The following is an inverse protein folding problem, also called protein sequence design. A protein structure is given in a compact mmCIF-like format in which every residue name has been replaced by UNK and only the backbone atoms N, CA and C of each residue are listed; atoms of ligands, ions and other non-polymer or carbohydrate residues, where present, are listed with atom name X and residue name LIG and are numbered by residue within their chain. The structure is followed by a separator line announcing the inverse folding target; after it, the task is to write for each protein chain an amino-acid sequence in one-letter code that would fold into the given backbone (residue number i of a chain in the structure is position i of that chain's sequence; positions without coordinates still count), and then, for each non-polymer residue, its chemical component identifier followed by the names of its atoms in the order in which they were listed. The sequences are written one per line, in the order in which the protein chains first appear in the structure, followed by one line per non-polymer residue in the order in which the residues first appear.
data_IF_161701419028
#
_entry.id   IF_161701419028
#
_cell.length_a   1.000
_cell.length_b   1.000
_cell.length_c   1.000
_cell.angle_alpha   90.00
_cell.angle_beta   90.00
_cell.angle_gamma   90.00
#
_symmetry.space_group_name_H-M   'P 1'
#
loop_
_entity.id
_entity.type
_entity.pdbx_description
1 polymer ?
#
# COMPACT_ATOMS: atom_id res chain seq x y z
N UNK A 1 -24.07 10.18 0.30
CA UNK A 1 -23.28 9.82 1.74
C UNK A 1 -22.30 10.52 1.74
N UNK A 2 -22.35 10.93 3.25
CA UNK A 2 -21.33 11.87 3.69
C UNK A 2 -19.97 11.40 4.44
N UNK A 3 -19.09 11.50 4.06
CA UNK A 3 -17.18 10.76 4.00
C UNK A 3 -16.28 11.83 4.56
N UNK A 4 -16.10 11.74 5.98
CA UNK A 4 -14.99 12.55 6.20
C UNK A 4 -13.51 12.25 6.04
N UNK A 5 -12.59 12.93 5.15
CA UNK A 5 -11.33 12.69 4.60
C UNK A 5 -10.63 13.24 5.85
N UNK A 6 -9.23 13.01 6.99
CA UNK A 6 -8.43 13.04 7.72
C UNK A 6 -7.10 12.98 7.14
N UNK A 7 -6.61 14.55 7.08
CA UNK A 7 -5.38 14.66 6.26
C UNK A 7 -5.74 15.12 4.95
N UNK A 8 -5.00 16.43 4.42
CA UNK A 8 -4.74 17.37 3.52
C UNK A 8 -4.14 16.99 2.60
N UNK A 9 -2.80 16.30 2.79
CA UNK A 9 -1.52 15.48 2.20
C UNK A 9 -2.13 15.29 0.82
N UNK A 10 -0.65 14.40 0.30
CA UNK A 10 -1.15 14.30 -1.10
C UNK A 10 -2.04 13.24 -1.01
N UNK A 11 -1.87 11.95 -0.21
CA UNK A 11 -3.16 10.86 -0.10
C UNK A 11 -4.47 11.46 -0.10
N UNK A 12 -5.00 12.17 1.15
CA UNK A 12 -6.09 12.10 1.51
C UNK A 12 -6.47 13.10 -0.39
N UNK A 13 -5.87 14.12 -0.87
CA UNK A 13 -6.80 14.52 -1.67
C UNK A 13 -7.09 13.59 -2.93
N UNK A 14 -5.76 12.43 -3.36
CA UNK A 14 -6.26 11.43 -3.97
C UNK A 14 -7.54 10.78 -3.65
N UNK A 15 -7.54 10.44 -2.40
CA UNK A 15 -9.57 9.76 -2.19
C UNK A 15 -10.05 10.80 -1.90
N UNK A 16 -10.36 12.03 -1.21
CA UNK A 16 -11.42 13.14 -1.75
C UNK A 16 -11.60 13.50 -3.32
N UNK A 17 -10.91 13.51 -4.27
CA UNK A 17 -10.48 13.70 -5.66
C UNK A 17 -11.37 12.39 -5.94
N UNK A 18 -11.22 10.76 -5.57
CA UNK A 18 -12.16 10.01 -5.76
C UNK A 18 -13.62 10.01 -5.56
N UNK A 19 -13.37 9.98 -4.03
CA UNK A 19 -14.89 9.79 -3.77
C UNK A 19 -15.91 10.37 -4.57
N UNK A 20 -15.42 12.13 -4.64
CA UNK A 20 -16.03 12.68 -5.04
C UNK A 20 -16.61 12.75 -6.21
N UNK A 21 -15.70 12.17 -7.20
CA UNK A 21 -15.79 11.67 -8.66
C UNK A 21 -17.16 10.22 -8.48
N UNK A 22 -17.21 9.76 -7.39
CA UNK A 22 -18.00 8.25 -6.78
C UNK A 22 -19.35 9.15 -6.31
N UNK A 23 -19.75 10.34 -6.43
CA UNK A 23 -20.77 11.29 -5.50
C UNK A 23 -21.03 11.03 -4.09
N UNK A 24 -19.90 11.02 -3.62
CA UNK A 24 -19.91 11.33 -2.02
C UNK A 24 -19.51 12.57 -1.64
N UNK A 25 -20.65 12.58 -0.92
CA UNK A 25 -20.18 14.48 -0.09
C UNK A 25 -18.95 14.38 0.82
N UNK A 26 -17.98 14.79 0.45
CA UNK A 26 -16.65 15.17 1.26
C UNK A 26 -16.39 16.25 1.92
N UNK A 27 -16.40 15.84 3.24
CA UNK A 27 -15.57 17.19 4.34
C UNK A 27 -14.05 16.69 4.54
N UNK A 28 -13.20 17.48 4.20
CA UNK A 28 -12.16 17.59 4.42
C UNK A 28 -11.30 18.14 6.41
N UNK A 29 -10.79 17.04 6.84
CA UNK A 29 -10.04 17.72 7.88
C UNK A 29 -8.45 17.81 8.18
N UNK A 30 -8.51 18.67 8.55
CA UNK A 30 -6.39 18.56 8.87
C UNK A 30 -5.88 19.26 9.81
N UNK A 31 -5.23 18.89 11.07
CA UNK A 31 -4.46 19.78 12.04
C UNK A 31 -4.11 21.20 11.79
N UNK A 32 -3.75 20.92 10.58
CA UNK A 32 -4.18 22.34 10.09
C UNK A 32 -4.85 22.59 9.05
N UNK A 33 -5.78 23.86 10.20
CA UNK A 33 -7.09 23.64 9.59
C UNK A 33 -7.05 24.90 8.02
N UNK A 34 -6.36 25.49 7.88
CA UNK A 34 -5.93 26.44 6.50
C UNK A 34 -5.54 25.24 5.54
N UNK A 35 -4.88 24.35 5.49
CA UNK A 35 -4.40 23.38 4.58
C UNK A 35 -5.94 22.43 4.13
N UNK A 36 -6.89 22.41 5.19
CA UNK A 36 -8.14 21.76 4.82
C UNK A 36 -9.18 22.50 3.82
N UNK A 37 -8.85 23.67 4.69
CA UNK A 37 -9.97 25.01 3.18
C UNK A 37 -9.44 25.11 2.35
N UNK A 38 -7.57 24.94 2.27
CA UNK A 38 -6.91 25.10 0.90
C UNK A 38 -7.50 23.87 -0.23
N UNK A 39 -7.87 22.84 0.60
CA UNK A 39 -7.90 21.31 -0.80
C UNK A 39 -9.43 21.52 -0.92
N UNK A 40 -10.10 21.81 0.15
CA UNK A 40 -11.57 21.91 -0.19
C UNK A 40 -12.25 22.60 -1.10
N UNK A 41 -10.93 24.34 -1.35
CA UNK A 41 -11.48 24.99 -1.97
C UNK A 41 -11.00 24.28 -3.56
N UNK A 42 -9.69 24.04 -3.45
CA UNK A 42 -9.35 23.40 -5.05
C UNK A 42 -10.62 21.63 -5.43
N UNK A 43 -11.06 21.31 -4.61
CA UNK A 43 -11.88 20.09 -5.18
C UNK A 43 -13.58 20.35 -4.85
N UNK A 44 -13.83 21.65 -4.78
CA UNK A 44 -15.35 22.48 -4.74
C UNK A 44 -15.80 21.39 -3.74
N UNK A 45 -15.44 21.00 -2.61
CA UNK A 45 -16.41 20.03 -1.17
C UNK A 45 -16.20 20.96 -0.14
N UNK A 46 -16.55 20.51 1.16
CA UNK A 46 -16.48 21.00 2.06
C UNK A 46 -15.39 21.12 3.08
N UNK A 47 -14.55 21.74 4.51
CA UNK A 47 -13.80 21.40 5.40
C UNK A 47 -14.46 21.96 6.66
N UNK A 48 -13.81 21.50 7.58
CA UNK A 48 -14.02 22.04 8.63
C UNK A 48 -13.44 21.29 9.72
N UNK A 49 -13.26 22.57 11.13
CA UNK A 49 -12.09 22.45 12.24
C UNK A 49 -12.00 21.01 12.39
N UNK A 50 -10.61 20.63 12.51
CA UNK A 50 -10.25 19.31 13.11
C UNK A 50 -10.87 18.70 14.48
N UNK A 51 -10.96 19.61 15.74
CA UNK A 51 -11.93 19.49 16.35
C UNK A 51 -13.47 18.67 16.30
N UNK A 52 -13.67 19.06 15.04
CA UNK A 52 -15.60 18.97 14.82
C UNK A 52 -15.20 17.70 14.26
N UNK A 53 -14.65 16.70 14.20
CA UNK A 53 -14.31 15.52 13.30
C UNK A 53 -15.36 14.35 14.23
N UNK A 54 -15.53 14.23 15.59
CA UNK A 54 -16.38 13.56 16.61
C UNK A 54 -17.18 14.24 16.30
N UNK A 55 -17.87 15.54 16.30
CA UNK A 55 -19.09 15.97 16.77
C UNK A 55 -20.08 15.66 15.39
N UNK A 56 -19.98 15.67 14.38
CA UNK A 56 -20.39 15.44 13.27
C UNK A 56 -20.45 14.36 12.81
N UNK A 57 -21.99 13.61 12.08
CA UNK A 57 -22.23 12.32 11.81
C UNK A 57 -21.46 12.77 10.41
N UNK A 58 -20.89 11.71 10.21
CA UNK A 58 -20.52 11.14 8.86
C UNK A 58 -20.55 9.41 8.81
N UNK A 59 -21.09 8.66 7.50
CA UNK A 59 -21.51 7.59 6.92
C UNK A 59 -20.10 6.69 6.40
N UNK A 60 -18.85 7.21 7.25
CA UNK A 60 -17.53 6.84 6.98
C UNK A 60 -16.23 7.51 6.62
N UNK A 61 -15.22 7.12 7.10
CA UNK A 61 -14.05 7.79 7.80
C UNK A 61 -12.47 7.93 6.79
N UNK A 62 -12.17 8.57 6.33
CA UNK A 62 -10.86 8.43 5.78
C UNK A 62 -9.37 8.83 6.06
N UNK A 63 -8.66 7.80 6.82
CA UNK A 63 -7.50 8.14 7.29
C UNK A 63 -6.39 8.43 6.70
N UNK A 64 -5.66 9.30 6.09
CA UNK A 64 -4.54 9.68 5.05
C UNK A 64 -3.54 10.44 5.79
N UNK A 65 -3.27 10.74 6.74
CA UNK A 65 -2.62 11.36 7.83
C UNK A 65 -0.65 11.14 8.15
N UNK A 66 -0.23 11.42 8.48
CA UNK A 66 1.02 10.59 8.60
C UNK A 66 1.11 9.40 9.09
N UNK A 67 1.77 8.09 9.24
CA UNK A 67 1.72 7.19 9.53
C UNK A 67 1.60 7.58 11.33
N UNK A 68 2.53 8.02 11.84
CA UNK A 68 2.77 8.30 13.13
C UNK A 68 1.14 8.85 13.79
N UNK A 69 0.49 9.43 13.18
CA UNK A 69 -0.80 9.67 13.76
C UNK A 69 -1.73 8.82 13.36
N UNK A 70 -2.02 7.18 12.90
CA UNK A 70 -2.89 6.97 12.51
C UNK A 70 -3.47 6.67 13.75
N UNK A 71 -2.83 5.65 14.67
CA UNK A 71 -3.31 5.08 15.85
C UNK A 71 -4.10 5.76 16.83
N UNK A 72 -3.63 7.11 16.70
CA UNK A 72 -4.65 7.92 17.83
C UNK A 72 -5.60 8.31 17.41
N UNK A 73 -5.89 8.92 15.74
CA UNK A 73 -7.09 9.11 15.16
C UNK A 73 -7.58 7.34 14.89
N UNK A 74 -7.51 6.71 14.80
CA UNK A 74 -8.09 5.51 14.90
C UNK A 74 -8.72 4.85 15.79
N UNK A 75 -7.98 5.34 17.06
CA UNK A 75 -8.61 4.81 18.64
C UNK A 75 -9.80 6.04 18.68
N UNK A 76 -9.96 6.67 18.28
CA UNK A 76 -10.92 7.84 18.62
C UNK A 76 -12.22 7.92 17.15
N UNK A 77 -12.22 7.05 16.37
CA UNK A 77 -13.02 6.83 15.22
C UNK A 77 -13.51 5.46 15.36
N UNK A 78 -12.53 4.61 15.55
CA UNK A 78 -13.46 2.97 15.71
C UNK A 78 -14.29 3.23 16.68
N UNK A 79 -14.42 3.44 17.70
CA UNK A 79 -15.53 3.83 18.91
C UNK A 79 -17.19 4.23 17.92
N UNK A 80 -16.73 4.68 17.14
CA UNK A 80 -18.22 5.24 15.97
C UNK A 80 -18.85 3.93 14.91
N UNK A 81 -18.23 3.29 15.35
CA UNK A 81 -19.17 2.00 14.44
C UNK A 81 -18.97 2.20 13.31
N UNK A 82 -18.22 3.02 12.51
CA UNK A 82 -18.58 3.43 10.84
C UNK A 82 -17.68 2.74 10.31
N UNK A 83 -17.80 2.48 8.54
CA UNK A 83 -16.44 2.01 7.73
C UNK A 83 -15.26 3.07 7.95
N UNK A 84 -14.09 2.92 8.06
CA UNK A 84 -12.60 3.22 8.08
C UNK A 84 -11.68 2.72 6.88
N UNK A 85 -11.42 3.39 5.97
CA UNK A 85 -10.21 3.59 5.05
C UNK A 85 -8.92 4.10 6.01
N UNK A 86 -8.14 3.17 5.90
CA UNK A 86 -6.81 3.51 6.28
C UNK A 86 -5.43 3.34 5.95
N UNK A 87 -4.95 4.78 5.56
CA UNK A 87 -3.39 4.42 4.76
C UNK A 87 -2.53 3.59 5.20
N UNK A 88 -1.96 2.83 4.86
CA UNK A 88 -0.58 1.77 4.64
C UNK A 88 0.67 2.70 5.15
N UNK A 89 0.99 1.89 6.09
CA UNK A 89 0.93 0.70 7.36
C UNK A 89 -0.45 1.33 8.26
N UNK A 90 -0.96 0.63 9.32
CA UNK A 90 -1.81 1.23 10.32
C UNK A 90 -0.96 1.88 11.02
N UNK A 91 0.24 1.21 12.07
CA UNK A 91 1.04 1.32 12.85
C UNK A 91 2.75 0.86 12.38
N UNK A 92 3.46 1.49 13.57
CA UNK A 92 4.59 0.93 12.79
C UNK A 92 5.24 -0.51 13.56
N UNK A 93 4.34 -0.54 14.81
CA UNK A 93 4.31 -2.26 15.84
C UNK A 93 3.43 -3.22 15.11
N UNK A 94 3.39 -4.35 15.35
CA UNK A 94 2.44 -5.37 15.28
C UNK A 94 1.32 -5.30 16.78
N UNK A 95 2.10 -4.83 17.80
CA UNK A 95 1.61 -4.89 19.05
C UNK A 95 -0.15 -3.68 19.07
N UNK A 96 0.50 -1.79 18.05
CA UNK A 96 -0.01 -1.26 18.26
C UNK A 96 -1.25 -1.44 17.24
N UNK A 97 -1.08 -2.34 16.15
CA UNK A 97 -1.69 -2.64 14.70
C UNK A 97 -2.67 -3.65 15.74
N UNK A 98 -2.47 -4.51 16.49
CA UNK A 98 -3.04 -5.65 17.29
C UNK A 98 -4.19 -5.00 18.37
N UNK A 99 -3.82 -4.17 18.82
CA UNK A 99 -4.91 -3.02 19.73
C UNK A 99 -5.80 -2.35 18.60
N UNK A 100 -5.52 -1.86 17.50
CA UNK A 100 -6.18 -1.58 16.71
C UNK A 100 -7.27 -2.09 16.28
N UNK A 101 -7.08 -4.02 15.69
CA UNK A 101 -8.16 -4.50 15.47
C UNK A 101 -8.53 -5.07 16.80
N UNK A 102 -8.17 -5.24 17.53
CA UNK A 102 -9.06 -5.79 18.69
C UNK A 102 -10.08 -4.93 18.77
N UNK A 103 -9.88 -3.48 18.79
CA UNK A 103 -10.68 -2.54 19.44
C UNK A 103 -11.82 -2.08 18.20
N UNK A 104 -11.04 -2.67 16.88
CA UNK A 104 -12.31 -2.74 15.62
C UNK A 104 -13.01 -3.80 15.76
N UNK A 105 -12.86 -5.10 16.13
CA UNK A 105 -13.71 -6.16 16.75
C UNK A 105 -14.78 -6.17 17.51
N UNK A 106 -14.32 -5.51 18.41
CA UNK A 106 -14.91 -5.12 19.23
C UNK A 106 -16.05 -4.23 19.25
N UNK A 107 -16.15 -2.98 18.42
CA UNK A 107 -17.16 -2.11 18.10
C UNK A 107 -17.76 -2.66 16.69
N UNK A 108 -17.40 -3.53 15.99
CA UNK A 108 -17.43 -4.13 14.57
C UNK A 108 -17.06 -3.04 13.81
N UNK A 109 -16.43 -2.23 13.72
CA UNK A 109 -15.90 -1.38 12.71
C UNK A 109 -14.73 -2.28 11.86
N UNK A 110 -15.34 -1.98 10.43
CA UNK A 110 -14.95 -1.99 8.87
C UNK A 110 -13.61 -1.48 9.01
N UNK A 111 -12.40 -1.92 9.21
CA UNK A 111 -10.92 -0.93 8.37
C UNK A 111 -10.44 -1.29 7.29
N UNK A 112 -11.47 -0.92 5.87
CA UNK A 112 -10.06 -1.20 4.82
C UNK A 112 -9.07 -0.83 5.08
N UNK A 113 -7.87 -1.15 4.85
CA UNK A 113 -6.11 -0.36 4.62
C UNK A 113 -6.16 -0.32 3.26
N UNK A 114 -5.58 0.72 2.82
CA UNK A 114 -4.45 1.34 1.70
C UNK A 114 -3.89 0.50 1.02
N UNK A 115 -4.15 -0.74 0.97
CA UNK A 115 -3.12 -1.33 -0.60
C UNK A 115 -3.98 -1.35 -1.70
N UNK A 116 -3.85 -0.53 -2.55
CA UNK A 116 -4.09 -0.01 -3.70
C UNK A 116 -3.54 -1.23 -4.69
N UNK A 117 -2.67 -1.63 -4.55
CA UNK A 117 -2.13 -2.49 -5.35
C UNK A 117 -2.80 -4.06 -6.29
N UNK A 118 -4.08 -4.22 -4.62
CA UNK A 118 -4.81 -5.03 -5.13
C UNK A 118 -6.12 -4.57 -6.20
N UNK A 119 -6.22 -3.42 -6.14
CA UNK A 119 -7.36 -2.86 -7.29
C UNK A 119 -6.59 -2.20 -8.59
N UNK A 120 -5.50 -2.67 -8.83
CA UNK A 120 -5.07 -2.64 -10.29
C UNK A 120 -5.30 -3.67 -10.84
N UNK A 121 -6.24 -3.37 -12.09
CA UNK A 121 -6.67 -4.36 -12.74
C UNK A 121 -6.02 -5.48 -13.47
N UNK A 122 -4.72 -5.52 -13.92
CA UNK A 122 -3.79 -6.48 -14.15
C UNK A 122 -3.47 -7.53 -13.07
N UNK A 123 -3.51 -6.59 -11.98
CA UNK A 123 -3.23 -7.46 -10.69
C UNK A 123 -4.30 -8.05 -10.23
N UNK A 124 -5.07 -7.62 -10.26
CA UNK A 124 -6.66 -8.20 -10.01
C UNK A 124 -6.57 -9.52 -10.69
N UNK A 125 -6.68 -9.05 -12.27
CA UNK A 125 -6.77 -10.00 -13.45
C UNK A 125 -6.21 -11.38 -12.81
N UNK A 126 -4.74 -11.10 -12.62
CA UNK A 126 -4.07 -12.59 -12.58
C UNK A 126 -4.16 -12.97 -11.21
N UNK A 127 -4.67 -12.11 -9.88
CA UNK A 127 -5.17 -13.25 -8.33
C UNK A 127 -6.18 -13.94 -9.38
N UNK A 128 -7.08 -13.68 -9.65
CA UNK A 128 -8.61 -14.51 -10.27
C UNK A 128 -7.83 -15.37 -11.12
N UNK A 129 -7.00 -15.79 -12.10
CA UNK A 129 -6.63 -16.50 -13.17
C UNK A 129 -5.88 -17.57 -11.88
N UNK A 130 -4.98 -17.10 -10.89
CA UNK A 130 -4.24 -18.22 -9.97
C UNK A 130 -5.49 -19.05 -8.78
N UNK A 131 -6.58 -18.13 -8.56
CA UNK A 131 -7.32 -18.30 -8.04
C UNK A 131 -8.35 -19.68 -8.66
N UNK A 132 -8.45 -19.15 -9.66
CA UNK A 132 -9.28 -20.18 -10.79
C UNK A 132 -8.79 -21.38 -10.73
N UNK A 133 -7.11 -21.77 -10.85
CA UNK A 133 -6.29 -22.45 -11.44
C UNK A 133 -5.63 -22.51 -12.80
N UNK A 134 -5.86 -21.44 -13.46
CA UNK A 134 -5.65 -21.15 -14.74
C UNK A 134 -4.00 -21.15 -15.04
N UNK A 135 -3.15 -20.66 -14.25
CA UNK A 135 -1.90 -20.77 -13.87
C UNK A 135 -1.53 -22.20 -13.22
N UNK A 136 -2.04 -22.96 -12.84
CA UNK A 136 -1.72 -24.22 -12.03
C UNK A 136 -1.20 -24.15 -10.97
N UNK A 137 -0.02 -25.26 -10.69
CA UNK A 137 0.45 -25.38 -9.48
C UNK A 137 1.84 -23.71 -9.81
N UNK A 138 1.47 -23.17 -8.59
CA UNK A 138 2.66 -21.63 -8.55
C UNK A 138 4.09 -22.79 -8.34
N UNK A 139 4.71 -21.94 -9.29
CA UNK A 139 6.40 -22.03 -8.83
C UNK A 139 7.00 -21.10 -7.75
N UNK A 140 6.86 -19.90 -8.70
CA UNK A 140 7.32 -18.84 -8.16
C UNK A 140 6.64 -17.64 -8.87
N UNK A 141 7.25 -16.26 -8.07
CA UNK A 141 6.58 -15.03 -8.12
C UNK A 141 7.90 -14.25 -8.57
N UNK A 142 8.43 -13.14 -9.11
CA UNK A 142 9.12 -12.08 -8.94
C UNK A 142 8.91 -10.93 -8.90
N UNK A 143 9.24 -9.82 -8.02
CA UNK A 143 8.45 -8.70 -7.80
C UNK A 143 9.66 -7.57 -8.17
N UNK A 144 9.43 -6.55 -8.42
CA UNK A 144 10.35 -5.39 -8.55
C UNK A 144 9.30 -4.56 -8.26
N UNK A 145 10.07 -3.15 -7.37
CA UNK A 145 9.70 -2.15 -6.70
C UNK A 145 10.56 -1.14 -6.50
N UNK A 146 10.51 -0.24 -7.36
CA UNK A 146 11.86 0.78 -7.55
C UNK A 146 11.38 1.80 -7.80
N UNK A 147 11.38 3.10 -6.83
CA UNK A 147 10.97 4.52 -6.94
C UNK A 147 11.70 5.20 -8.03
N UNK A 148 10.93 5.51 -8.99
CA UNK A 148 11.60 6.84 -9.44
C UNK A 148 12.82 7.68 -8.86
N UNK A 149 12.52 8.36 -7.80
CA UNK A 149 13.16 9.34 -7.21
C UNK A 149 13.45 9.10 -5.45
N UNK A 150 14.36 9.55 -4.95
CA UNK A 150 14.73 9.31 -3.74
C UNK A 150 13.67 9.92 -2.49
N UNK A 151 13.61 9.25 -1.57
CA UNK A 151 12.82 9.99 -0.36
C UNK A 151 13.26 10.98 0.38
N UNK A 152 12.65 11.83 0.19
CA UNK A 152 12.99 12.74 1.15
C UNK A 152 13.33 12.87 2.56
N UNK A 153 14.17 13.49 3.46
CA UNK A 153 14.59 13.31 4.54
C UNK A 153 13.47 13.57 5.99
N UNK A 154 12.58 14.34 5.57
CA UNK A 154 11.42 14.53 6.34
C UNK A 154 10.60 13.20 6.63
N UNK A 155 10.38 12.55 5.14
CA UNK A 155 9.90 11.08 5.02
C UNK A 155 10.12 10.23 5.57
N UNK A 156 11.59 10.14 5.75
CA UNK A 156 12.45 8.67 6.09
C UNK A 156 12.30 8.80 7.60
N UNK A 157 12.65 10.52 8.40
CA UNK A 157 12.23 10.10 9.64
C UNK A 157 10.84 9.50 10.46
N UNK A 158 9.90 9.26 9.77
CA UNK A 158 8.31 8.53 10.13
C UNK A 158 8.15 7.73 9.28
N UNK A 159 8.52 6.93 8.14
CA UNK A 159 8.18 5.90 7.28
C UNK A 159 9.05 4.03 7.69
N UNK A 160 9.61 3.93 8.88
CA UNK A 160 10.20 2.83 8.78
C UNK A 160 11.37 3.08 7.78
N UNK A 161 11.39 1.49 7.35
CA UNK A 161 12.75 0.80 6.84
C UNK A 161 11.88 0.55 5.06
N UNK A 162 12.93 0.41 3.94
CA UNK A 162 12.28 -0.01 3.27
C UNK A 162 10.79 -0.85 3.10
N UNK A 163 11.09 -1.80 3.82
CA UNK A 163 10.47 -3.22 4.29
C UNK A 163 9.37 -2.80 4.60
N UNK A 164 9.25 -1.76 5.59
CA UNK A 164 7.96 -1.36 6.15
C UNK A 164 6.61 -0.22 5.29
N UNK A 165 7.82 0.49 4.10
CA UNK A 165 7.12 1.52 3.59
C UNK A 165 6.86 1.12 2.12
N UNK A 166 7.76 0.24 1.39
CA UNK A 166 7.94 0.15 -0.37
C UNK A 166 7.08 -1.25 0.21
N UNK A 167 7.90 -2.50 0.68
CA UNK A 167 7.77 -4.23 0.44
C UNK A 167 6.56 -4.11 1.12
N UNK A 168 6.34 -3.58 1.97
CA UNK A 168 5.00 -4.02 2.55
C UNK A 168 3.63 -4.33 1.58
N UNK A 169 3.88 -3.73 0.56
CA UNK A 169 2.83 -3.75 -0.83
C UNK A 169 3.17 -5.35 -1.39
N UNK A 170 4.58 -5.43 -1.21
CA UNK A 170 4.76 -6.62 -2.17
C UNK A 170 4.20 -7.69 -0.94
N UNK A 171 4.40 -7.97 0.56
CA UNK A 171 4.01 -9.20 0.72
C UNK A 171 2.65 -9.07 0.85
N UNK A 172 2.33 -8.32 0.88
CA UNK A 172 0.59 -8.34 1.16
C UNK A 172 0.19 -8.74 -0.43
N UNK A 173 0.39 -8.24 -1.41
CA UNK A 173 0.19 -9.17 -3.30
C UNK A 173 0.61 -10.34 -2.79
N UNK A 174 2.18 -10.70 -2.12
CA UNK A 174 2.47 -12.46 -1.99
C UNK A 174 1.01 -13.54 -1.13
N UNK A 175 0.47 -12.57 -0.05
CA UNK A 175 -0.36 -13.88 -0.06
C UNK A 175 -1.25 -13.45 -0.41
N UNK A 176 -1.64 -12.31 -0.60
CA UNK A 176 -3.19 -12.20 -1.36
C UNK A 176 -3.62 -13.17 -2.61
N UNK A 177 -2.04 -13.01 -3.30
CA UNK A 177 -2.06 -14.03 -4.78
C UNK A 177 -2.15 -15.51 -4.70
N UNK A 178 -1.34 -15.64 -3.75
CA UNK A 178 -1.22 -17.10 -3.39
C UNK A 178 -2.19 -17.76 -2.26
N UNK A 179 -2.57 -17.12 -1.50
CA UNK A 179 -3.54 -17.67 -0.39
C UNK A 179 -2.66 -18.28 0.45
N UNK A 180 -1.75 -17.87 0.60
CA UNK A 180 -0.50 -18.76 1.62
C UNK A 180 0.32 -17.58 2.24
N UNK A 181 0.27 -17.82 3.38
CA UNK A 181 1.24 -17.10 4.76
C UNK A 181 2.78 -17.22 4.14
N UNK A 182 3.55 -16.03 4.33
CA UNK A 182 4.89 -16.43 4.11
C UNK A 182 5.32 -16.60 5.03
N UNK A 183 6.77 -18.05 5.08
CA UNK A 183 7.08 -18.95 6.00
C UNK A 183 8.71 -18.32 6.84
N UNK A 184 9.06 -17.83 5.43
CA UNK A 184 10.41 -17.67 5.94
C UNK A 184 11.08 -16.57 4.91
N UNK A 185 11.78 -15.75 5.33
CA UNK A 185 12.26 -14.69 4.92
C UNK A 185 13.66 -14.87 4.94
N UNK A 186 14.65 -14.06 3.77
CA UNK A 186 16.13 -14.08 3.51
C UNK A 186 16.28 -12.39 2.97
N UNK A 187 16.69 -11.53 3.97
CA UNK A 187 17.08 -9.81 3.45
C UNK A 187 18.41 -9.78 3.11
N UNK A 188 18.53 -9.20 2.00
CA UNK A 188 19.89 -8.18 1.92
C UNK A 188 19.78 -7.07 1.39
N UNK A 189 20.83 -5.85 2.03
CA UNK A 189 20.56 -4.45 1.83
C UNK A 189 21.63 -3.28 1.30
N UNK A 190 21.85 -2.79 0.54
CA UNK A 190 22.97 -1.85 1.08
C UNK A 190 22.54 -0.33 0.49
N UNK A 191 23.42 0.85 0.76
CA UNK A 191 23.42 1.93 0.27
C UNK A 191 24.08 1.96 -0.74
N UNK A 192 23.88 2.60 -1.69
CA UNK A 192 24.76 2.69 -2.98
C UNK A 192 25.08 3.86 -3.79
N UNK A 193 24.27 4.72 -3.95
CA UNK A 193 23.81 6.31 -4.27
C UNK A 193 23.34 6.99 -3.15
N UNK A 194 22.62 6.83 -2.18
CA UNK A 194 22.16 7.82 -1.28
C UNK A 194 22.14 7.75 -0.01
N UNK A 195 23.35 8.59 0.55
CA UNK A 195 23.83 8.08 2.00
C UNK A 195 23.03 8.70 2.59
N UNK A 196 21.83 9.56 2.80
CA UNK A 196 20.88 9.62 3.51
C UNK A 196 19.76 8.52 4.23
N UNK A 197 19.89 7.22 3.41
CA UNK A 197 18.98 6.09 4.09
C UNK A 197 20.35 5.39 5.12
N UNK A 198 21.67 5.90 5.39
CA UNK A 198 22.18 4.83 6.23
C UNK A 198 22.40 5.92 7.47
N UNK A 199 21.42 7.05 7.74
CA UNK A 199 21.55 8.05 8.83
C UNK A 199 20.55 7.42 9.49
N UNK A 200 19.23 6.47 8.79
CA UNK A 200 18.18 6.04 9.77
C UNK A 200 17.90 4.71 9.12
N UNK A 201 19.30 3.59 9.65
CA UNK A 201 19.28 2.41 9.60
C UNK A 201 18.58 1.47 8.07
N UNK A 202 18.02 2.42 7.14
CA UNK A 202 17.57 2.10 5.82
C UNK A 202 18.33 1.75 4.73
N UNK A 203 17.92 1.86 3.42
CA UNK A 203 18.78 1.35 2.71
C UNK A 203 18.19 1.98 1.06
N UNK A 204 18.87 2.30 0.02
CA UNK A 204 18.36 2.86 -1.09
C UNK A 204 18.32 1.49 -2.00
N UNK A 205 18.87 0.24 -1.98
CA UNK A 205 18.58 -0.70 -2.79
C UNK A 205 18.71 -1.82 -1.58
N UNK A 206 17.77 -3.21 -1.60
CA UNK A 206 16.79 -4.86 -1.23
C UNK A 206 16.76 -5.50 -2.76
N UNK A 207 17.17 -6.52 -1.82
CA UNK A 207 16.81 -7.79 -2.22
C UNK A 207 16.43 -8.87 -0.95
N UNK A 208 15.57 -9.45 -1.46
CA UNK A 208 14.25 -10.38 -0.24
C UNK A 208 14.17 -11.73 -1.65
N UNK A 209 14.76 -12.91 -0.84
CA UNK A 209 14.09 -14.24 -0.84
C UNK A 209 13.39 -14.65 -0.17
N UNK A 210 12.05 -15.60 -0.44
CA UNK A 210 11.26 -15.58 0.54
C UNK A 210 10.45 -16.69 0.29
N UNK A 211 9.99 -17.60 1.34
CA UNK A 211 9.18 -18.97 1.11
C UNK A 211 7.88 -19.09 1.58
N UNK A 212 6.55 -18.97 0.83
CA UNK A 212 5.71 -19.15 1.33
C UNK A 212 5.02 -20.72 2.44
N UNK A 213 4.28 -20.64 2.98
CA UNK A 213 3.44 -22.37 3.96
C UNK A 213 3.24 -23.23 2.38
N UNK A 214 2.77 -22.44 1.51
CA UNK A 214 2.19 -23.05 0.33
C UNK A 214 3.67 -24.01 -0.97
N UNK A 215 5.10 -23.17 -0.12
CA UNK A 215 5.99 -24.13 -1.02
C UNK A 215 6.49 -22.89 -2.15
N UNK A 216 5.71 -22.08 -2.39
CA UNK A 216 6.22 -21.03 -3.49
C UNK A 216 6.98 -19.95 -3.13
N UNK A 217 8.38 -20.13 -4.01
CA UNK A 217 9.38 -19.23 -3.66
C UNK A 217 9.34 -17.62 -4.74
N UNK A 218 9.66 -17.15 -4.23
CA UNK A 218 9.91 -15.64 -4.16
C UNK A 218 10.78 -14.55 -4.48
N UNK A 219 11.17 -13.76 -5.45
CA UNK A 219 12.20 -13.27 -5.19
C UNK A 219 11.87 -11.92 -5.59
N UNK A 220 12.09 -10.55 -4.47
CA UNK A 220 11.28 -9.27 -4.54
C UNK A 220 12.88 -8.30 -4.91
N UNK A 221 12.72 -7.23 -5.87
CA UNK A 221 14.13 -6.41 -5.79
C UNK A 221 13.32 -5.01 -5.57
N UNK A 222 13.73 -4.06 -4.82
CA UNK A 222 13.59 -3.02 -4.06
C UNK A 222 14.49 -1.56 -4.46
N UNK A 223 14.45 -0.69 -5.23
CA UNK A 223 15.22 0.60 -5.26
C UNK A 223 14.31 2.28 -4.81
N UNK A 224 15.12 2.61 -3.92
CA UNK A 224 14.70 4.07 -3.63
C UNK A 224 14.75 5.26 -4.50
N UNK A 225 15.39 4.38 -5.94
CA UNK A 225 16.02 5.55 -6.54
C UNK A 225 15.65 4.30 -8.48
N UNK A 226 14.87 5.01 -9.32
CA UNK A 226 15.43 4.80 -10.67
C UNK A 226 15.39 5.27 -11.85
N UNK A 227 16.28 5.74 -12.63
CA UNK A 227 16.11 7.11 -12.98
C UNK A 227 15.88 6.90 -14.70
N UNK A 228 15.02 5.35 -14.28
CA UNK A 228 14.73 5.98 -16.13
C UNK A 228 12.81 6.29 -15.51
N UNK A 229 12.15 5.54 -14.36
CA UNK A 229 11.01 5.63 -13.62
C UNK A 229 10.44 4.95 -12.53
N UNK A 230 9.43 5.14 -12.06
CA UNK A 230 8.84 4.20 -11.43
C UNK A 230 8.04 2.69 -12.17
N UNK A 231 9.17 1.80 -11.68
CA UNK A 231 8.70 0.37 -12.21
C UNK A 231 8.24 -0.65 -11.17
N UNK A 232 6.83 -0.75 -11.01
CA UNK A 232 6.05 -1.78 -10.31
C UNK A 232 5.54 -2.82 -11.06
N UNK A 233 6.30 -4.36 -11.46
CA UNK A 233 6.04 -5.94 -11.82
C UNK A 233 5.92 -6.81 -10.76
N UNK A 234 5.55 -7.65 -11.72
CA UNK A 234 5.17 -8.68 -11.25
C UNK A 234 5.05 -9.84 -11.93
N UNK A 235 5.60 -10.74 -11.93
CA UNK A 235 5.93 -12.16 -12.68
C UNK A 235 5.34 -13.26 -12.17
N UNK A 236 4.50 -14.14 -12.78
CA UNK A 236 4.51 -15.23 -11.98
C UNK A 236 4.03 -16.82 -12.88
N UNK A 237 5.10 -17.66 -12.25
CA UNK A 237 5.35 -18.51 -13.06
C UNK A 237 4.52 -20.08 -12.22
N UNK A 238 3.90 -20.95 -13.35
CA UNK A 238 3.05 -22.30 -12.58
C UNK A 238 3.22 -22.77 -13.36
N UNK A 239 2.38 -24.22 -13.25
CA UNK A 239 2.80 -25.12 -13.94
C UNK A 239 1.71 -25.71 -15.54
N UNK A 240 0.91 -24.31 -15.68
CA UNK A 240 -0.19 -24.18 -16.74
C UNK A 240 0.38 -23.08 -17.44
N UNK A 241 0.89 -22.05 -16.87
CA UNK A 241 0.48 -21.21 -17.75
C UNK A 241 1.72 -19.91 -16.77
N UNK A 242 2.31 -18.85 -17.62
CA UNK A 242 3.34 -17.92 -16.98
C UNK A 242 2.63 -16.61 -17.29
N UNK A 243 2.35 -15.33 -16.63
CA UNK A 243 1.99 -14.48 -16.11
C UNK A 243 2.81 -12.93 -16.12
N UNK A 244 3.32 -11.77 -17.21
CA UNK A 244 3.48 -10.70 -16.47
C UNK A 244 2.54 -9.64 -16.39
N UNK A 245 2.88 -8.77 -15.18
CA UNK A 245 2.28 -7.62 -14.75
C UNK A 245 3.53 -6.53 -14.85
N UNK A 246 2.71 -5.54 -15.45
CA UNK A 246 3.59 -3.88 -15.33
C UNK A 246 4.69 -3.97 -16.66
N UNK A 247 4.89 -4.98 -17.09
CA UNK A 247 5.55 -5.47 -18.79
C UNK A 247 4.46 -4.36 -19.39
N UNK A 248 4.95 -3.25 -20.03
CA UNK A 248 3.47 -2.51 -20.94
C UNK A 248 5.22 -1.32 -21.39
N UNK A 249 4.56 -0.62 -22.79
CA UNK A 249 5.14 0.34 -23.31
C UNK A 249 5.79 1.18 -22.52
N UNK A 250 5.54 1.37 -21.53
CA UNK A 250 5.75 2.48 -20.33
C UNK A 250 6.74 1.76 -19.32
N UNK A 251 7.21 0.49 -19.06
CA UNK A 251 8.02 -0.22 -18.51
C UNK A 251 9.12 1.05 -18.30
N UNK A 252 9.68 0.93 -16.92
CA UNK A 252 11.13 1.69 -17.32
C UNK A 252 12.41 0.85 -17.48
N UNK A 253 12.63 0.57 -18.25
CA UNK A 253 13.74 -0.49 -19.10
C UNK A 253 13.72 -0.17 -20.68
N UNK A 254 15.37 -0.04 -20.56
CA UNK A 254 15.92 -0.12 -22.16
C UNK A 254 16.24 -1.55 -22.52
N UNK A 255 15.61 -1.51 -23.45
CA UNK A 255 15.34 -2.50 -24.49
C UNK A 255 16.73 -2.87 -25.45
N UNK A 256 17.43 -3.52 -24.98
CA UNK A 256 19.04 -3.22 -25.93
C UNK A 256 19.49 -4.60 -27.06
N UNK A 257 18.21 -5.53 -27.72
CA UNK A 257 17.85 -6.27 -28.09
C UNK A 257 16.92 -5.35 -29.13
N UNK A 258 16.52 -4.22 -28.70
CA UNK A 258 15.62 -3.09 -29.91
C UNK A 258 14.54 -4.03 -30.17
N UNK A 259 14.03 -4.63 -29.64
CA UNK A 259 12.47 -5.50 -30.46
C UNK A 259 11.55 -4.79 -29.60
N UNK A 260 11.39 -4.33 -28.29
CA UNK A 260 10.36 -3.72 -27.67
C UNK A 260 10.33 -2.18 -27.70
N UNK A 261 9.25 -1.88 -28.50
CA UNK A 261 9.23 -0.15 -28.84
C UNK A 261 8.45 0.16 -27.65
N UNK A 262 9.08 1.19 -26.60
CA UNK A 262 9.04 1.40 -25.34
C UNK A 262 8.07 2.38 -25.69
N UNK A 263 7.51 3.70 -24.35
CA UNK A 263 7.03 4.93 -24.98
C UNK A 263 8.07 6.04 -24.22
N UNK A 264 8.41 7.02 -25.26
CA UNK A 264 9.28 7.80 -24.47
C UNK A 264 9.28 8.43 -22.85
N UNK A 265 8.20 8.32 -22.69
CA UNK A 265 7.66 8.56 -21.54
C UNK A 265 7.47 7.61 -20.69
N UNK A 266 7.84 7.61 -19.40
CA UNK A 266 7.52 6.46 -18.42
C UNK A 266 6.94 6.85 -17.05
N UNK A 267 6.47 5.98 -16.44
CA UNK A 267 5.79 6.37 -15.60
C UNK A 267 6.61 7.20 -14.49
N UNK A 268 6.06 8.18 -13.88
CA UNK A 268 7.12 9.28 -12.92
C UNK A 268 7.00 8.76 -11.20
N UNK A 269 6.12 8.02 -11.17
CA UNK A 269 5.24 7.67 -9.77
C UNK A 269 4.52 6.86 -9.45
N UNK A 270 4.28 6.30 -8.45
CA UNK A 270 3.41 5.40 -8.09
C UNK A 270 1.84 5.74 -8.23
N UNK A 271 1.32 7.24 -8.20
CA UNK A 271 0.08 8.09 -7.86
C UNK A 271 -0.41 8.01 -9.73
N UNK A 272 0.51 7.91 -10.56
CA UNK A 272 1.04 7.49 -12.42
C UNK A 272 0.55 6.11 -12.61
N UNK A 273 1.44 5.73 -11.92
CA UNK A 273 1.46 4.00 -12.07
C UNK A 273 0.38 3.63 -11.53
N UNK A 274 -0.47 3.41 -11.07
CA UNK A 274 -1.92 3.32 -10.10
C UNK A 274 -3.15 4.22 -9.83
N UNK A 275 -2.69 5.51 -11.03
CA UNK A 275 -4.61 5.97 -10.96
C UNK A 275 -5.32 5.29 -10.60
N UNK A 276 -5.69 4.37 -11.69
CA UNK A 276 -6.92 3.47 -11.44
C UNK A 276 -7.69 2.84 -10.41
N UNK A 277 -5.90 2.06 -9.65
CA UNK A 277 -6.45 1.01 -9.07
C UNK A 277 -6.54 1.92 -7.62
N UNK A 278 -6.54 3.29 -6.81
CA UNK A 278 -6.69 4.39 -6.46
C UNK A 278 -7.97 4.33 -6.23
N UNK A 279 -8.88 5.19 -7.68
CA UNK A 279 -10.33 5.10 -7.94
C UNK A 279 -10.57 4.14 -7.75
N UNK A 280 -10.54 2.71 -7.76
CA UNK A 280 -11.19 1.40 -7.38
C UNK A 280 -11.48 1.35 -6.19
N UNK A 281 -9.79 1.56 -5.75
CA UNK A 281 -10.23 1.41 -3.88
C UNK A 281 -10.95 1.57 -3.53
N UNK A 282 -11.06 3.68 -3.74
CA UNK A 282 -11.71 4.87 -3.04
C UNK A 282 -12.96 4.09 -3.24
N UNK A 283 -13.57 3.37 -4.48
CA UNK A 283 -14.88 3.26 -4.62
C UNK A 283 -15.58 1.92 -4.60
N UNK A 284 -14.40 0.95 -4.10
CA UNK A 284 -14.57 -0.48 -3.16
C UNK A 284 -14.91 0.19 -1.55
N UNK A 285 -14.34 1.38 -1.23
CA UNK A 285 -14.32 2.07 0.17
C UNK A 285 -16.12 2.23 0.38
N UNK A 286 -16.58 2.85 -0.91
CA UNK A 286 -17.82 3.44 -0.72
C UNK A 286 -18.81 2.74 -0.79
N UNK A 287 -18.20 1.42 -1.76
CA UNK A 287 -19.49 0.35 -1.71
C UNK A 287 -19.51 -0.66 0.12
N UNK A 288 -18.17 -0.84 0.57
CA UNK A 288 -18.13 -0.98 1.68
C UNK A 288 -19.04 -0.37 2.84
N UNK A 289 -18.88 1.14 2.39
CA UNK A 289 -19.95 2.04 3.56
C UNK A 289 -21.40 1.79 3.18
N UNK A 290 -21.72 1.57 2.39
CA UNK A 290 -23.21 1.17 1.47
C UNK A 290 -23.36 -0.36 2.37
N UNK A 291 -22.34 -1.01 3.25
CA UNK A 291 -22.84 -2.35 2.81
C UNK A 291 -23.00 -3.26 1.68
N UNK A 292 -22.67 -2.70 0.55
CA UNK A 292 -22.77 -3.54 -0.96
C UNK A 292 -21.30 -4.76 -1.23
N UNK A 293 -20.68 -4.36 -0.77
CA UNK A 293 -19.27 -5.53 -0.42
C UNK A 293 -19.06 -5.66 0.82
N UNK A 294 -18.31 -7.28 1.18
CA UNK A 294 -17.29 -7.65 2.29
C UNK A 294 -16.24 -6.77 1.99
N UNK A 295 -15.61 -6.10 3.25
CA UNK A 295 -13.85 -5.30 2.87
C UNK A 295 -13.23 -6.49 2.23
N UNK A 296 -12.61 -5.87 1.14
CA UNK A 296 -11.51 -6.47 0.62
C UNK A 296 -9.99 -6.48 0.72
N UNK A 297 -10.06 -5.25 2.20
CA UNK A 297 -8.80 -5.26 2.40
C UNK A 297 -8.80 -5.17 3.94
N UNK A 298 -8.91 -6.09 4.55
CA UNK A 298 -9.02 -6.15 6.25
C UNK A 298 -7.77 -5.94 6.70
N UNK A 299 -7.51 -5.51 8.18
CA UNK A 299 -6.69 -4.73 8.92
C UNK A 299 -5.82 -6.11 9.35
N UNK A 300 -5.91 -7.13 9.49
CA UNK A 300 -5.41 -8.43 9.34
C UNK A 300 -4.63 -8.64 8.08
N UNK A 301 -4.77 -8.47 7.13
CA UNK A 301 -3.77 -8.31 6.04
C UNK A 301 -2.31 -7.56 6.28
N UNK A 302 -2.59 -5.86 6.49
CA UNK A 302 -1.97 -4.91 7.19
C UNK A 302 -0.55 -5.67 8.16
N UNK A 303 -1.09 -6.15 9.11
CA UNK A 303 -0.40 -7.03 10.07
C UNK A 303 0.31 -7.97 10.11
N UNK A 304 -0.27 -8.68 9.13
CA UNK A 304 0.70 -9.85 8.58
C UNK A 304 1.83 -9.07 7.45
N UNK A 305 1.43 -8.18 6.74
CA UNK A 305 2.58 -7.93 5.82
C UNK A 305 4.04 -6.75 6.53
N UNK A 306 3.32 -6.33 7.77
CA UNK A 306 4.06 -6.16 8.81
C UNK A 306 5.28 -6.66 9.26
N UNK A 307 4.39 -7.72 9.80
CA UNK A 307 5.23 -8.66 10.37
C UNK A 307 6.69 -9.52 9.62
N UNK A 308 5.89 -9.47 8.26
CA UNK A 308 7.50 -9.83 7.21
C UNK A 308 7.82 -8.59 7.47
N UNK A 309 7.97 -7.54 7.36
CA UNK A 309 8.39 -6.51 6.78
C UNK A 309 10.04 -6.42 8.23
N UNK A 310 9.11 -6.50 9.36
CA UNK A 310 10.04 -7.00 10.58
C UNK A 310 11.17 -7.96 10.54
N UNK A 311 10.58 -9.16 9.66
CA UNK A 311 11.36 -10.51 9.77
C UNK A 311 12.43 -9.83 8.78
N UNK A 312 11.95 -8.89 8.25
CA UNK A 312 13.28 -8.91 6.71
C UNK A 312 14.36 -8.25 7.57
N UNK A 313 13.97 -6.78 8.65
CA UNK A 313 14.45 -6.34 9.55
C UNK A 313 15.86 -7.34 10.29
N UNK A 314 15.00 -8.44 10.91
CA UNK A 314 15.93 -9.13 11.39
C UNK A 314 16.85 -9.97 10.84
N UNK A 315 16.33 -10.74 9.62
CA UNK A 315 16.88 -10.83 9.16
C UNK A 315 18.44 -10.39 8.51
N UNK A 316 18.52 -8.85 8.22
CA UNK A 316 19.26 -8.00 7.86
C UNK A 316 20.28 -8.18 9.07
N UNK A 317 20.06 -7.98 10.09
CA UNK A 317 20.72 -7.76 11.33
C UNK A 317 21.32 -9.13 11.82
N UNK A 318 20.74 -10.26 11.60
CA UNK A 318 22.12 -11.38 12.07
C UNK A 318 22.31 -12.05 10.65
N UNK A 319 22.44 -11.38 9.52
CA UNK A 319 22.52 -12.40 7.96
C UNK A 319 22.28 -13.46 8.10
N UNK A 320 20.94 -13.78 8.74
CA UNK A 320 20.38 -15.37 8.43
C UNK A 320 19.03 -15.25 7.73
N UNK A 321 18.22 -16.22 7.63
CA UNK A 321 17.02 -16.25 7.09
C UNK A 321 16.15 -16.56 8.45
N UNK A 322 14.77 -16.02 8.42
CA UNK A 322 14.21 -15.88 9.58
C UNK A 322 12.60 -16.17 9.18
N UNK A 323 12.10 -17.39 10.30
CA UNK A 323 10.85 -17.80 10.05
C UNK A 323 9.73 -16.29 10.41
N UNK A 324 8.61 -16.75 9.63
CA UNK A 324 7.75 -15.49 9.66
C UNK A 324 6.66 -15.48 11.22
#
# INVERSE_FOLDING_TARGET
MKIAVVGAGRMGAIRAEDLLGDGAEVTIFNRRDLAAEELAKKLGCDSSEYSQIYSQTFDGYVVATATNAHVEILNSLVPLGKPILCEKPISLTVEETDEVIATADKYGTQIQVGFQRRFDPPISKAAKMVSNGDVGTLYTLHMYAHDHQPSTLEFLEGSGSIYRDLHVHDFDLIRWITQSEIAKVYATQAVREHQQYAKYDDADVSLISLTTTSGVQVAITGTRHDPVGHDVRLEIFGSKDSLAIGLNKKTPIHDIEGEINFAPVRYKGFIERFREAFAKESQAFHQLTKGEISNPCPPKSAREALRVAIACEESIKTGQPVNV
#
